data_IF_697645511799
#
_entry.id   IF_697645511799
#
_cell.length_a   1.000
_cell.length_b   1.000
_cell.length_c   1.000
_cell.angle_alpha   90.00
_cell.angle_beta   90.00
_cell.angle_gamma   90.00
#
_symmetry.space_group_name_H-M   'P 1'
#
loop_
_entity.id
_entity.type
_entity.pdbx_description
1 polymer ?
#
# COMPACT_ATOMS: atom_id res chain seq x y z
N UNK A 1 30.61 15.09 -1.48
CA UNK A 1 30.46 14.88 0.09
C UNK A 1 29.23 15.45 0.93
N UNK A 2 28.26 14.57 0.90
CA UNK A 2 26.87 15.49 1.34
C UNK A 2 26.33 14.32 3.02
N UNK A 3 26.67 15.71 3.84
CA UNK A 3 26.03 15.42 5.35
C UNK A 3 24.77 14.27 5.18
N UNK A 4 24.55 13.43 5.61
CA UNK A 4 23.41 13.27 6.63
C UNK A 4 23.20 13.95 7.81
N UNK A 5 22.20 14.84 7.92
CA UNK A 5 21.92 14.96 9.35
C UNK A 5 19.99 14.70 9.36
N UNK A 6 19.88 13.50 10.71
CA UNK A 6 19.19 13.44 10.90
C UNK A 6 18.31 14.40 11.43
N UNK A 7 17.22 14.59 11.37
CA UNK A 7 16.38 16.01 11.69
C UNK A 7 15.07 15.10 12.33
N UNK A 8 15.39 14.45 13.91
CA UNK A 8 14.69 14.03 14.72
C UNK A 8 13.72 15.15 14.96
N UNK A 9 11.95 14.62 14.43
CA UNK A 9 11.11 15.81 14.68
C UNK A 9 10.10 15.31 15.85
N UNK A 10 10.20 16.74 16.71
CA UNK A 10 9.76 16.32 18.03
C UNK A 10 8.51 15.38 18.38
N UNK A 11 8.14 14.67 17.43
CA UNK A 11 6.52 14.38 17.61
C UNK A 11 6.93 12.31 17.85
N UNK A 12 8.14 12.28 17.78
CA UNK A 12 7.98 10.58 17.54
C UNK A 12 8.28 10.01 19.56
N UNK A 13 8.22 11.31 20.47
CA UNK A 13 8.45 10.43 21.34
C UNK A 13 7.32 10.39 22.55
N UNK A 14 6.07 10.20 21.39
CA UNK A 14 4.88 9.90 22.20
C UNK A 14 3.91 8.37 21.88
N UNK A 15 3.68 7.32 21.56
CA UNK A 15 3.39 6.06 21.88
C UNK A 15 4.00 4.77 22.08
N UNK A 16 4.21 4.24 23.02
CA UNK A 16 4.59 3.22 22.61
C UNK A 16 4.03 1.98 22.31
N UNK A 17 2.91 2.08 21.52
CA UNK A 17 1.41 1.15 20.94
C UNK A 17 1.68 1.85 19.76
N UNK A 18 2.62 2.08 19.02
CA UNK A 18 2.26 2.96 17.61
C UNK A 18 3.69 2.15 16.54
N UNK A 19 2.80 1.28 16.14
CA UNK A 19 3.53 0.57 14.83
C UNK A 19 4.00 1.38 14.40
N UNK A 20 5.34 1.49 13.58
CA UNK A 20 5.82 2.41 12.79
C UNK A 20 4.89 2.16 11.78
N UNK A 21 4.07 3.20 11.59
CA UNK A 21 2.92 4.00 10.12
C UNK A 21 4.19 4.77 9.67
N UNK A 22 5.26 4.26 8.49
CA UNK A 22 5.62 4.56 7.59
C UNK A 22 4.68 5.62 6.78
N UNK A 23 4.90 6.82 7.09
CA UNK A 23 3.98 8.00 6.69
C UNK A 23 4.63 8.13 5.04
N UNK A 24 4.11 8.01 4.17
CA UNK A 24 4.50 8.35 2.85
C UNK A 24 4.98 9.89 3.02
N UNK A 25 6.22 10.61 3.72
CA UNK A 25 6.68 11.89 3.44
C UNK A 25 6.27 12.65 2.24
N UNK A 26 5.41 13.36 2.10
CA UNK A 26 5.35 14.25 1.12
C UNK A 26 6.76 15.33 1.01
N UNK A 27 7.89 14.48 0.38
CA UNK A 27 9.05 15.24 0.15
C UNK A 27 9.92 14.50 -0.26
N UNK A 28 9.83 12.80 -0.25
CA UNK A 28 10.99 11.88 -0.38
C UNK A 28 10.90 11.88 -2.23
N UNK A 29 12.11 11.44 -2.55
CA UNK A 29 12.06 11.52 -3.88
C UNK A 29 11.34 9.90 -4.35
N UNK A 30 10.50 10.18 -5.18
CA UNK A 30 10.04 9.13 -5.95
C UNK A 30 10.59 7.99 -6.02
N UNK A 31 10.51 6.74 -5.90
CA UNK A 31 11.31 5.54 -6.07
C UNK A 31 11.22 5.31 -7.86
N UNK A 32 12.49 5.08 -8.41
CA UNK A 32 12.61 4.97 -9.80
C UNK A 32 12.37 3.04 -10.13
N UNK A 33 12.44 2.32 -8.75
CA UNK A 33 12.48 0.89 -9.00
C UNK A 33 11.00 0.41 -9.23
N UNK A 34 10.73 -0.49 -10.86
CA UNK A 34 9.39 -0.71 -10.96
C UNK A 34 8.87 -2.14 -10.74
N UNK A 35 7.86 -2.31 -9.84
CA UNK A 35 7.12 -3.52 -10.02
C UNK A 35 6.30 -3.84 -11.08
N UNK A 36 6.36 -5.33 -11.49
CA UNK A 36 5.65 -5.60 -12.67
C UNK A 36 5.37 -7.10 -12.57
N UNK A 37 3.95 -7.60 -13.01
CA UNK A 37 3.44 -8.87 -13.43
C UNK A 37 3.95 -9.37 -11.69
N UNK A 38 3.44 -9.51 -11.18
CA UNK A 38 2.86 -9.82 -9.80
C UNK A 38 1.27 -10.17 -9.48
N UNK A 39 1.76 -11.75 -8.66
CA UNK A 39 0.54 -12.53 -8.82
C UNK A 39 0.51 -12.84 -7.45
N UNK A 40 -0.86 -12.63 -6.72
CA UNK A 40 -1.49 -12.99 -5.54
C UNK A 40 -2.63 -14.04 -5.80
N UNK A 41 -1.45 -15.54 -5.38
CA UNK A 41 -2.67 -16.76 -5.26
C UNK A 41 -2.67 -16.90 -4.18
N UNK A 42 -4.14 -17.81 -4.36
CA UNK A 42 -4.93 -18.46 -3.14
C UNK A 42 -5.03 -17.48 -1.86
N UNK A 43 -4.90 -15.99 -1.96
CA UNK A 43 -5.11 -15.34 -0.25
C UNK A 43 -6.25 -15.19 0.39
N UNK A 44 -6.42 -15.93 1.34
CA UNK A 44 -7.60 -16.24 2.33
C UNK A 44 -7.66 -16.14 3.88
N UNK A 45 -8.32 -15.38 4.37
CA UNK A 45 -8.64 -14.54 5.85
C UNK A 45 -9.42 -14.22 6.18
N UNK A 46 -9.24 -13.57 7.11
CA UNK A 46 -10.02 -12.16 8.00
C UNK A 46 -9.27 -11.36 8.63
N UNK A 47 -9.62 -9.82 8.38
CA UNK A 47 -8.83 -8.74 9.33
C UNK A 47 -9.55 -8.11 9.93
N UNK A 48 -9.04 -7.18 11.04
CA UNK A 48 -9.65 -6.78 12.04
C UNK A 48 -10.10 -5.21 11.31
N UNK A 49 -9.69 -4.75 10.25
CA UNK A 49 -9.93 -3.40 9.69
C UNK A 49 -10.39 -3.39 8.70
N UNK A 50 -10.88 -2.38 8.07
CA UNK A 50 -11.85 -2.32 6.45
C UNK A 50 -10.66 -2.06 5.57
N UNK A 51 -9.47 -2.01 5.13
CA UNK A 51 -8.08 -2.22 4.01
C UNK A 51 -8.20 -3.39 4.04
N UNK A 52 -8.45 -4.17 2.69
CA UNK A 52 -8.06 -5.19 2.24
C UNK A 52 -7.10 -4.97 1.40
N UNK A 53 -6.65 -4.38 0.63
CA UNK A 53 -5.37 -3.50 -0.39
C UNK A 53 -5.78 -2.69 -0.42
N UNK A 54 -4.23 -2.53 -0.15
CA UNK A 54 -3.71 -1.20 -0.16
C UNK A 54 -2.22 -1.11 -1.60
N UNK A 55 -2.48 -0.68 -2.27
CA UNK A 55 -1.17 -0.62 -3.64
C UNK A 55 -0.76 0.71 -3.97
N UNK A 56 0.13 1.16 -3.36
CA UNK A 56 0.96 2.39 -4.12
C UNK A 56 2.64 2.40 -4.95
N UNK A 57 2.33 2.82 -5.85
CA UNK A 57 3.38 3.13 -6.79
C UNK A 57 3.90 4.19 -6.65
N UNK A 58 5.34 4.13 -6.74
CA UNK A 58 5.67 5.46 -7.36
C UNK A 58 4.96 6.03 -8.67
N UNK A 59 4.92 7.37 -7.90
CA UNK A 59 4.55 8.42 -9.52
C UNK A 59 5.74 8.47 -10.85
N UNK A 60 6.84 7.95 -10.35
CA UNK A 60 8.27 8.32 -11.51
C UNK A 60 8.33 6.85 -12.21
N UNK A 61 7.89 5.66 -11.41
CA UNK A 61 7.98 4.13 -11.79
C UNK A 61 6.63 3.48 -11.60
N UNK A 62 5.58 3.93 -12.54
CA UNK A 62 3.65 3.02 -12.07
C UNK A 62 4.53 1.65 -11.92
N UNK A 63 3.33 1.07 -11.35
CA UNK A 63 3.25 -0.92 -11.38
C UNK A 63 2.11 -1.31 -12.56
N UNK A 64 2.18 -2.12 -12.67
CA UNK A 64 1.31 -2.61 -14.15
C UNK A 64 1.71 -4.19 -13.87
N UNK A 65 0.30 -4.99 -14.12
CA UNK A 65 0.47 -6.34 -14.62
C UNK A 65 0.11 -7.07 -13.39
N UNK A 66 -0.74 -6.43 -12.12
CA UNK A 66 -0.74 -6.72 -10.86
C UNK A 66 -2.18 -8.00 -10.83
N UNK A 67 -2.26 -9.28 -10.90
CA UNK A 67 -3.51 -10.03 -11.04
C UNK A 67 -3.72 -10.49 -9.17
N UNK A 68 -4.87 -10.71 -9.05
CA UNK A 68 -5.30 -11.91 -7.74
C UNK A 68 -5.69 -12.86 -8.16
N UNK A 69 -6.06 -14.48 -8.20
CA UNK A 69 -6.38 -15.56 -8.36
C UNK A 69 -6.91 -15.85 -6.76
N UNK A 70 -8.03 -16.16 -6.49
CA UNK A 70 -8.41 -17.06 -5.71
C UNK A 70 -8.90 -16.30 -4.61
N UNK A 71 -9.23 -14.86 -4.63
CA UNK A 71 -8.95 -13.97 -3.38
C UNK A 71 -10.29 -13.99 -2.59
N UNK A 72 -9.96 -14.67 -1.48
CA UNK A 72 -11.50 -14.73 -0.06
C UNK A 72 -10.42 -14.21 1.03
N UNK A 73 -10.80 -12.85 1.35
CA UNK A 73 -9.90 -11.95 2.60
C UNK A 73 -11.29 -10.82 2.55
N UNK A 74 -11.93 -11.33 4.12
CA UNK A 74 -13.29 -10.56 4.46
C UNK A 74 -12.90 -9.76 5.40
N UNK A 75 -13.52 -8.59 6.03
CA UNK A 75 -13.55 -7.90 6.97
C UNK A 75 -14.00 -8.62 8.52
N UNK A 76 -13.63 -8.93 9.15
CA UNK A 76 -13.96 -9.55 10.22
C UNK A 76 -15.44 -8.59 11.32
N UNK A 77 -16.72 -9.77 11.08
CA UNK A 77 -18.03 -9.16 11.37
C UNK A 77 -18.64 -8.82 10.48
N UNK A 78 -18.31 -9.01 9.10
CA UNK A 78 -19.29 -8.86 8.22
C UNK A 78 -19.38 -7.79 7.80
N UNK A 79 -18.09 -6.84 7.93
CA UNK A 79 -18.32 -4.87 6.86
C UNK A 79 -17.53 -5.68 5.16
N UNK A 80 -18.23 -3.92 5.28
CA UNK A 80 -17.47 -4.07 3.68
C UNK A 80 -16.03 -4.00 3.64
N UNK A 81 -14.85 -4.12 2.78
CA UNK A 81 -13.55 -4.45 2.52
C UNK A 81 -13.61 -3.18 1.62
N UNK A 82 -12.10 -2.38 2.08
CA UNK A 82 -11.74 -1.03 0.97
C UNK A 82 -10.25 -2.24 -0.08
N UNK A 83 -10.58 -1.55 -1.19
CA UNK A 83 -9.40 -1.39 -1.65
C UNK A 83 -9.08 -0.03 -2.60
N UNK A 84 -7.74 0.34 -2.02
CA UNK A 84 -6.96 1.41 -2.46
C UNK A 84 -5.59 1.71 -3.48
N UNK A 85 -5.83 2.22 -4.16
CA UNK A 85 -4.56 2.10 -5.61
C UNK A 85 -3.79 3.37 -6.09
N UNK A 86 -2.91 3.42 -5.87
CA UNK A 86 -2.32 4.69 -6.67
C UNK A 86 -0.96 4.44 -7.65
N UNK A 87 -0.88 5.32 -8.62
CA UNK A 87 -0.40 5.21 -9.89
C UNK A 87 -0.14 3.83 -10.26
N UNK A 88 -0.95 2.87 -9.90
CA UNK A 88 -1.27 1.07 -10.77
C UNK A 88 -1.78 1.53 -12.27
N UNK A 89 -1.14 0.43 -13.23
CA UNK A 89 -1.70 0.33 -14.51
C UNK A 89 -2.72 -0.18 -14.83
N UNK A 90 -3.01 -1.23 -14.81
CA UNK A 90 -3.45 -2.76 -14.37
C UNK A 90 -3.95 -4.13 -13.13
N UNK A 91 -4.87 -3.63 -12.40
CA UNK A 91 -4.53 -4.18 -11.51
C UNK A 91 -6.30 -5.36 -11.56
N UNK A 92 -6.33 -6.56 -11.76
CA UNK A 92 -7.37 -7.68 -11.24
C UNK A 92 -7.75 -8.09 -10.76
N UNK A 93 -9.07 -8.91 -10.32
CA UNK A 93 -8.72 -10.42 -9.79
C UNK A 93 -9.32 -9.55 -7.56
N UNK A 94 -9.57 -8.22 -8.09
CA UNK A 94 -10.21 -7.70 -6.99
C UNK A 94 -11.51 -6.70 -7.50
N UNK A 95 -12.44 -5.97 -6.55
CA UNK A 95 -13.25 -5.42 -6.84
C UNK A 95 -12.45 -4.22 -6.49
N UNK A 96 -12.96 -2.61 -7.43
CA UNK A 96 -12.95 -1.65 -7.36
C UNK A 96 -11.19 -0.90 -6.84
N UNK A 97 -10.18 -1.45 -7.19
CA UNK A 97 -9.36 -0.73 -7.43
C UNK A 97 -9.00 0.53 -7.99
N UNK A 98 -9.39 2.07 -6.98
CA UNK A 98 -9.70 3.02 -7.70
C UNK A 98 -8.42 3.81 -7.72
N UNK A 99 -8.10 4.02 -9.08
CA UNK A 99 -6.93 4.46 -9.47
C UNK A 99 -7.18 6.15 -9.17
N UNK A 100 -6.79 6.62 -8.49
CA UNK A 100 -6.61 8.28 -7.87
C UNK A 100 -6.06 8.91 -8.89
N UNK A 101 -5.63 9.37 -10.06
CA UNK A 101 -4.55 10.37 -10.88
C UNK A 101 -3.94 11.44 -9.85
#
# INVERSE_FOLDING_TARGET
MLRAGAVVSPLDTVNPAARPVVELQTGDTPSYLKFSNISYINWSGTTAGKALVKIACSANARCGGISFKGWNVTVAGGGTGTYACANTLDVTGIPNCSYTE
#
